data_IF_945795364619
#
_entry.id   IF_945795364619
#
_cell.length_a   1.000
_cell.length_b   1.000
_cell.length_c   1.000
_cell.angle_alpha   90.00
_cell.angle_beta   90.00
_cell.angle_gamma   90.00
#
_symmetry.space_group_name_H-M   'P 1'
#
loop_
_entity.id
_entity.type
_entity.pdbx_description
1 polymer ?
#
# COMPACT_ATOMS: atom_id res chain seq x y z
N UNK A 1 -9.70 64.38 -56.08
CA UNK A 1 -9.49 62.54 -56.96
C UNK A 1 -8.16 62.29 -55.85
N UNK A 2 -7.98 61.05 -54.71
CA UNK A 2 -8.90 60.35 -54.33
C UNK A 2 -8.40 58.96 -54.87
N UNK A 3 -7.95 58.07 -53.48
CA UNK A 3 -7.45 56.69 -54.07
C UNK A 3 -5.42 56.77 -53.94
N UNK A 4 -4.89 55.88 -53.51
CA UNK A 4 -5.86 54.48 -52.32
C UNK A 4 -3.94 54.47 -51.43
N UNK A 5 -4.31 53.95 -50.08
CA UNK A 5 -3.59 53.53 -49.17
C UNK A 5 -2.97 52.19 -49.45
N UNK A 6 -1.96 51.54 -49.94
CA UNK A 6 -1.57 50.19 -49.81
C UNK A 6 -0.39 50.08 -48.67
N UNK A 7 -1.21 49.79 -47.80
CA UNK A 7 -0.83 49.19 -47.11
C UNK A 7 -1.06 47.88 -47.36
N UNK A 8 0.79 47.13 -47.07
CA UNK A 8 0.94 46.34 -47.61
C UNK A 8 0.35 45.18 -46.25
N UNK A 9 -0.33 44.47 -46.46
CA UNK A 9 -0.59 43.21 -45.00
C UNK A 9 0.35 42.65 -45.26
N UNK A 10 0.57 42.55 -43.75
CA UNK A 10 1.65 41.40 -43.26
C UNK A 10 0.82 40.59 -42.65
N UNK A 11 0.87 39.14 -43.18
CA UNK A 11 0.47 38.42 -42.66
C UNK A 11 0.71 38.39 -41.20
N UNK A 12 -0.01 37.66 -40.59
CA UNK A 12 0.17 37.52 -38.98
C UNK A 12 0.06 36.21 -39.13
N UNK A 13 1.80 35.81 -39.14
CA UNK A 13 1.94 34.26 -38.49
C UNK A 13 1.22 34.16 -37.23
N UNK A 14 -0.10 32.91 -36.89
CA UNK A 14 -0.27 33.09 -36.02
C UNK A 14 0.89 32.02 -35.61
N UNK A 15 1.61 32.36 -34.83
CA UNK A 15 2.38 31.36 -34.28
C UNK A 15 1.62 31.20 -32.61
N UNK A 16 1.12 29.63 -32.61
CA UNK A 16 0.37 29.61 -31.54
C UNK A 16 1.10 29.74 -30.34
N UNK A 17 0.72 30.68 -29.48
CA UNK A 17 1.78 31.51 -28.57
C UNK A 17 1.69 30.38 -27.61
N UNK A 18 3.10 29.60 -27.19
CA UNK A 18 2.19 28.87 -26.10
C UNK A 18 1.94 29.83 -24.48
N UNK A 19 1.05 30.87 -25.09
CA UNK A 19 0.93 31.91 -23.87
C UNK A 19 0.25 31.36 -22.98
N UNK A 20 -0.03 29.74 -22.13
CA UNK A 20 0.10 30.03 -21.05
C UNK A 20 1.36 29.26 -20.80
N UNK A 21 2.31 29.31 -21.12
CA UNK A 21 3.56 29.06 -20.92
C UNK A 21 4.54 30.29 -20.15
N UNK A 22 4.59 30.85 -20.90
CA UNK A 22 5.76 32.27 -21.04
C UNK A 22 4.87 33.39 -20.69
N UNK A 23 3.62 33.65 -20.75
CA UNK A 23 2.89 35.20 -21.04
C UNK A 23 2.27 34.95 -18.94
N UNK A 24 1.96 33.63 -18.86
CA UNK A 24 1.47 33.79 -17.48
C UNK A 24 2.45 34.20 -16.31
N UNK A 25 3.39 33.98 -16.59
CA UNK A 25 5.21 34.27 -15.80
C UNK A 25 4.66 35.97 -15.10
N UNK A 26 3.97 36.65 -15.80
CA UNK A 26 3.48 37.96 -15.54
C UNK A 26 2.49 38.37 -14.99
N UNK A 27 1.86 37.99 -13.94
CA UNK A 27 0.64 38.35 -13.11
C UNK A 27 -0.02 39.90 -13.85
N UNK A 28 -1.29 39.69 -14.18
CA UNK A 28 -1.77 40.90 -15.09
C UNK A 28 -2.14 41.99 -14.13
N UNK A 29 -1.48 43.24 -13.45
CA UNK A 29 -1.58 44.30 -12.70
C UNK A 29 -3.08 44.35 -12.23
N UNK A 30 -3.56 44.48 -13.24
CA UNK A 30 -5.50 44.71 -13.12
C UNK A 30 -6.11 43.18 -12.82
N UNK A 31 -6.71 43.64 -12.20
CA UNK A 31 -8.00 42.76 -11.99
C UNK A 31 -9.00 41.98 -13.20
N UNK A 32 -9.08 40.50 -13.80
CA UNK A 32 -9.61 40.54 -15.32
C UNK A 32 -10.66 39.57 -14.65
N UNK A 33 -11.99 40.31 -15.21
CA UNK A 33 -13.57 39.32 -14.59
C UNK A 33 -13.05 37.88 -15.47
N UNK A 34 -13.23 36.69 -15.01
CA UNK A 34 -13.15 35.77 -14.99
C UNK A 34 -14.82 35.08 -15.60
N UNK A 35 -14.77 34.94 -16.80
CA UNK A 35 -16.63 34.42 -17.38
C UNK A 35 -17.00 33.35 -16.40
N UNK A 36 -17.77 33.55 -16.12
CA UNK A 36 -18.65 32.08 -14.51
C UNK A 36 -18.09 32.50 -13.50
N UNK A 37 -17.12 33.25 -12.81
CA UNK A 37 -16.83 33.66 -11.37
C UNK A 37 -17.15 34.79 -10.77
N UNK A 38 -18.04 35.00 -9.88
CA UNK A 38 -18.46 35.92 -9.15
C UNK A 38 -17.22 37.16 -8.30
N UNK A 39 -17.15 37.96 -8.09
CA UNK A 39 -15.93 38.48 -7.41
C UNK A 39 -16.30 38.30 -6.23
N UNK A 40 -16.80 37.83 -5.11
CA UNK A 40 -17.43 37.93 -4.47
C UNK A 40 -16.16 36.08 -4.13
N UNK A 41 -16.81 35.35 -5.16
CA UNK A 41 -15.85 34.10 -5.06
C UNK A 41 -14.37 34.02 -4.99
N UNK A 42 -13.88 35.07 -5.75
CA UNK A 42 -12.63 35.12 -6.01
C UNK A 42 -11.87 36.08 -4.73
N UNK A 43 -12.70 36.81 -3.83
CA UNK A 43 -12.05 37.36 -2.87
C UNK A 43 -11.92 36.35 -1.70
N UNK A 44 -12.79 35.74 -1.34
CA UNK A 44 -13.01 34.57 -0.39
C UNK A 44 -11.82 33.72 -0.59
N UNK A 45 -11.74 33.21 -2.58
CA UNK A 45 -10.33 32.27 -2.63
C UNK A 45 -8.96 32.85 -2.36
N UNK A 46 -9.03 34.92 -2.22
CA UNK A 46 -7.71 34.95 -2.22
C UNK A 46 -7.58 35.21 -0.69
N UNK A 47 -8.76 35.12 0.62
CA UNK A 47 -8.64 35.21 1.87
C UNK A 47 -7.85 33.98 2.01
N UNK A 48 -8.49 32.90 1.81
CA UNK A 48 -8.13 31.49 2.29
C UNK A 48 -6.66 31.47 1.91
N UNK A 49 -5.86 31.79 0.51
CA UNK A 49 -4.60 31.72 0.08
C UNK A 49 -4.28 32.38 0.83
N UNK A 50 -4.69 33.75 1.33
CA UNK A 50 -3.76 34.47 2.21
C UNK A 50 -3.51 34.31 3.77
N UNK A 51 -4.60 33.22 3.98
CA UNK A 51 -4.44 32.50 5.84
C UNK A 51 -3.11 31.57 5.64
N UNK A 52 -4.01 30.49 4.48
CA UNK A 52 -2.74 29.35 4.42
C UNK A 52 -1.27 29.45 3.95
N UNK A 53 -1.12 31.08 3.31
CA UNK A 53 0.15 31.49 3.24
C UNK A 53 0.80 32.19 4.90
N UNK A 54 -0.21 32.93 5.78
CA UNK A 54 0.43 33.46 6.89
C UNK A 54 0.27 32.24 7.86
N UNK A 55 -0.02 31.24 7.86
CA UNK A 55 -0.11 29.98 8.64
C UNK A 55 1.28 29.57 8.45
N UNK A 56 1.89 29.04 6.77
CA UNK A 56 2.70 28.65 6.50
C UNK A 56 4.12 29.54 6.80
N UNK A 57 3.42 30.69 6.91
CA UNK A 57 5.05 31.82 7.42
C UNK A 57 4.87 31.67 8.90
N UNK A 58 4.07 32.00 9.76
CA UNK A 58 3.57 31.29 11.14
C UNK A 58 4.78 30.14 11.37
N UNK A 59 4.34 29.09 10.81
CA UNK A 59 4.78 28.14 11.01
C UNK A 59 6.31 28.09 10.69
N UNK A 60 6.99 28.43 9.77
CA UNK A 60 8.66 28.84 9.96
C UNK A 60 9.14 29.78 10.37
N UNK A 61 8.16 30.74 10.66
CA UNK A 61 8.52 31.46 11.73
C UNK A 61 8.82 31.42 13.37
N UNK A 62 7.91 30.68 13.34
CA UNK A 62 7.90 29.80 15.09
C UNK A 62 8.83 28.52 14.59
N UNK A 63 9.22 27.94 13.40
CA UNK A 63 10.68 27.19 13.40
C UNK A 63 12.32 28.20 12.80
N UNK A 64 12.04 29.32 13.19
CA UNK A 64 13.89 29.92 13.05
C UNK A 64 14.25 29.50 14.39
N UNK A 65 15.03 29.47 13.56
CA UNK A 65 16.94 29.14 14.10
C UNK A 65 17.32 28.37 15.18
N UNK A 66 17.34 26.95 15.08
CA UNK A 66 17.97 25.89 16.04
C UNK A 66 17.95 25.05 15.05
N UNK A 67 19.24 24.62 14.52
CA UNK A 67 19.17 23.34 13.20
C UNK A 67 20.32 22.46 14.02
N UNK A 68 20.64 22.75 15.59
CA UNK A 68 21.18 21.37 16.04
C UNK A 68 20.60 20.97 17.39
N UNK A 69 20.10 19.96 17.64
CA UNK A 69 20.08 19.53 19.28
C UNK A 69 19.09 20.27 20.18
N UNK A 70 17.71 20.40 19.87
CA UNK A 70 16.83 20.45 20.69
C UNK A 70 15.89 19.35 20.17
N UNK A 71 15.93 17.55 20.48
CA UNK A 71 14.70 16.98 21.23
C UNK A 71 13.32 17.25 21.51
N UNK A 72 12.43 17.91 21.07
CA UNK A 72 11.41 18.26 21.38
C UNK A 72 10.94 17.80 22.46
N UNK A 73 10.84 17.89 23.81
CA UNK A 73 9.65 17.59 24.86
C UNK A 73 8.62 17.91 24.09
N UNK A 74 8.28 16.67 23.37
CA UNK A 74 6.81 16.44 23.13
C UNK A 74 5.93 17.45 24.82
N UNK A 75 5.34 18.42 24.63
CA UNK A 75 4.47 18.35 25.74
C UNK A 75 3.35 17.65 24.94
N UNK A 76 3.24 16.23 25.92
CA UNK A 76 2.57 15.05 25.51
C UNK A 76 1.28 16.03 26.05
N UNK A 77 0.30 16.27 25.01
CA UNK A 77 -1.00 16.46 25.37
C UNK A 77 -1.65 14.82 26.03
N UNK A 78 -2.55 15.06 27.26
CA UNK A 78 -2.48 14.00 27.55
C UNK A 78 -3.81 13.90 26.96
N UNK A 79 -3.80 12.90 26.26
CA UNK A 79 -5.00 12.45 25.43
C UNK A 79 -5.22 13.51 24.06
N UNK A 80 -4.83 13.46 23.06
CA UNK A 80 -5.21 13.53 21.88
C UNK A 80 -7.03 12.87 21.97
N UNK A 81 -7.83 14.19 21.63
CA UNK A 81 -9.29 13.86 21.85
C UNK A 81 -10.16 13.28 20.56
N UNK A 82 -8.67 12.59 19.88
CA UNK A 82 -9.19 11.14 18.68
C UNK A 82 -8.48 9.95 19.16
N UNK A 83 -7.76 10.21 20.44
CA UNK A 83 -7.20 9.31 21.12
C UNK A 83 -7.61 8.14 21.94
N UNK A 84 -8.92 8.52 22.22
CA UNK A 84 -10.32 7.68 22.71
C UNK A 84 -10.87 6.71 22.03
N UNK A 85 -9.69 5.18 22.03
CA UNK A 85 -10.39 3.99 21.15
C UNK A 85 -11.50 3.61 21.86
N UNK A 86 -12.66 3.43 21.22
CA UNK A 86 -13.86 2.18 21.82
C UNK A 86 -13.49 1.09 22.61
N UNK A 87 -13.74 0.84 24.10
CA UNK A 87 -13.62 0.33 24.65
C UNK A 87 -13.98 -1.24 24.04
N UNK A 88 -12.50 -2.07 23.80
CA UNK A 88 -13.09 -3.51 23.27
C UNK A 88 -12.45 -3.93 21.97
N UNK A 89 -11.98 -2.87 21.72
CA UNK A 89 -11.02 -2.47 19.77
C UNK A 89 -9.77 -3.30 20.63
N UNK A 90 -9.36 -3.19 21.48
CA UNK A 90 -7.99 -3.95 21.98
C UNK A 90 -8.36 -5.11 22.22
N UNK A 91 -8.89 -5.78 22.86
CA UNK A 91 -9.60 -6.96 23.20
C UNK A 91 -9.73 -8.04 21.77
N UNK A 92 -10.68 -7.23 20.82
CA UNK A 92 -10.78 -7.65 19.38
C UNK A 92 -9.19 -7.95 18.99
N UNK A 93 -8.70 -7.07 18.94
CA UNK A 93 -7.33 -7.34 18.12
C UNK A 93 -6.82 -7.94 18.74
N UNK A 94 -6.71 -8.36 20.01
CA UNK A 94 -5.68 -9.25 20.67
C UNK A 94 -6.61 -11.10 20.64
N UNK A 95 -7.60 -10.82 20.68
CA UNK A 95 -8.11 -12.34 20.01
C UNK A 95 -8.19 -12.73 18.40
N UNK A 96 -8.24 -12.04 17.80
CA UNK A 96 -8.11 -12.49 15.95
C UNK A 96 -6.80 -12.29 15.92
N UNK A 97 -5.57 -11.42 16.49
CA UNK A 97 -4.37 -12.05 16.81
C UNK A 97 -3.82 -13.23 16.95
N UNK A 98 -4.70 -14.01 17.91
CA UNK A 98 -4.66 -15.48 18.46
C UNK A 98 -5.34 -16.38 17.71
N UNK A 99 -5.93 -15.86 17.12
CA UNK A 99 -6.82 -16.85 15.86
C UNK A 99 -6.11 -16.73 14.85
N UNK A 100 -5.71 -15.64 14.40
CA UNK A 100 -4.46 -15.70 13.22
C UNK A 100 -3.36 -16.49 13.13
N UNK A 101 -2.78 -16.92 14.73
CA UNK A 101 -1.90 -17.51 14.90
C UNK A 101 -2.00 -18.80 15.04
N UNK A 102 -3.11 -18.95 15.40
CA UNK A 102 -3.14 -20.24 15.51
C UNK A 102 -3.81 -21.43 14.48
N UNK A 103 -4.05 -20.51 13.53
CA UNK A 103 -4.86 -20.60 12.03
C UNK A 103 -3.14 -21.02 11.23
N UNK A 104 -1.84 -19.77 11.45
CA UNK A 104 -0.39 -20.35 11.22
C UNK A 104 0.12 -21.35 11.51
N UNK A 105 -0.07 -21.59 12.96
CA UNK A 105 0.30 -22.58 13.56
C UNK A 105 0.15 -24.18 12.86
N UNK A 106 -0.35 -24.27 11.86
CA UNK A 106 -0.88 -25.02 11.06
C UNK A 106 -0.92 -26.67 11.32
N UNK A 107 -0.93 -27.00 12.71
CA UNK A 107 -1.03 -28.28 13.40
C UNK A 107 -1.55 -29.12 13.07
N UNK A 108 -3.32 -28.64 12.39
CA UNK A 108 -4.07 -29.74 11.66
C UNK A 108 -3.56 -30.01 10.16
N UNK A 109 -2.75 -28.45 9.78
CA UNK A 109 -2.60 -29.54 7.89
C UNK A 109 -1.29 -30.12 8.53
N UNK A 110 -0.43 -29.67 9.18
CA UNK A 110 0.52 -30.94 9.23
C UNK A 110 0.17 -32.34 9.90
N UNK A 111 -0.53 -32.64 10.79
CA UNK A 111 -1.35 -33.44 10.80
C UNK A 111 -2.17 -34.17 9.83
N UNK A 112 -3.09 -33.74 9.20
CA UNK A 112 -3.19 -34.30 7.72
C UNK A 112 -2.58 -34.26 6.55
N UNK A 113 -1.28 -33.71 6.39
CA UNK A 113 0.00 -33.88 5.38
C UNK A 113 0.18 -34.94 6.03
N UNK A 114 0.51 -35.23 7.28
CA UNK A 114 1.41 -36.56 7.83
C UNK A 114 1.04 -37.40 7.67
N UNK A 115 -0.69 -37.74 7.95
CA UNK A 115 -1.84 -38.90 6.90
C UNK A 115 -1.82 -39.38 5.98
N UNK A 116 -1.65 -38.26 5.17
CA UNK A 116 -1.52 -38.28 3.76
C UNK A 116 0.06 -38.85 2.70
N UNK A 117 0.86 -38.44 4.04
CA UNK A 117 2.24 -39.00 3.63
C UNK A 117 2.35 -40.56 4.04
N UNK A 118 1.57 -40.64 4.98
CA UNK A 118 1.78 -42.56 4.86
C UNK A 118 0.89 -42.96 4.15
N UNK A 119 -0.48 -42.68 4.16
CA UNK A 119 -0.98 -43.46 2.80
C UNK A 119 -0.07 -43.54 1.68
N UNK A 120 0.22 -42.37 0.57
CA UNK A 120 0.97 -42.78 -0.10
C UNK A 120 2.00 -43.58 0.34
N UNK A 121 2.92 -43.56 1.02
CA UNK A 121 3.99 -44.73 1.51
C UNK A 121 3.39 -46.22 1.52
N UNK A 122 2.38 -46.44 2.13
CA UNK A 122 1.42 -47.52 2.08
C UNK A 122 1.24 -48.40 0.64
N UNK A 123 0.48 -47.18 -0.36
CA UNK A 123 0.65 -47.39 -1.20
C UNK A 123 1.77 -47.88 -2.04
N UNK A 124 2.65 -46.81 -1.75
CA UNK A 124 4.07 -47.52 -2.64
C UNK A 124 4.68 -48.84 -2.43
N UNK A 125 4.50 -49.02 -0.80
CA UNK A 125 4.78 -50.22 -0.47
C UNK A 125 4.61 -51.71 -0.99
N UNK A 126 2.95 -51.27 -1.51
CA UNK A 126 2.37 -52.31 -1.73
C UNK A 126 1.57 -52.78 -0.57
N UNK A 127 1.78 -52.18 0.69
CA UNK A 127 1.10 -52.94 2.05
C UNK A 127 -0.59 -53.04 2.37
N UNK A 128 -0.96 -52.24 1.33
CA UNK A 128 -2.66 -52.27 1.49
C UNK A 128 -3.33 -53.43 1.79
N UNK A 129 -3.80 -53.59 2.90
CA UNK A 129 -4.48 -54.86 3.25
C UNK A 129 -5.76 -54.76 2.16
N UNK A 130 -5.38 -55.40 0.93
CA UNK A 130 -6.49 -55.18 -0.12
C UNK A 130 -8.20 -55.38 0.19
N UNK A 131 -8.24 -56.22 1.31
CA UNK A 131 -9.81 -56.42 1.93
C UNK A 131 -10.51 -55.23 2.52
N UNK A 132 -9.60 -54.20 3.72
CA UNK A 132 -10.46 -53.80 4.26
C UNK A 132 -10.59 -52.31 3.56
N UNK A 133 -9.61 -51.45 2.78
CA UNK A 133 -9.89 -50.68 2.73
C UNK A 133 -10.32 -49.95 0.98
N UNK A 134 -10.77 -51.46 -0.11
CA UNK A 134 -11.44 -51.14 -1.27
C UNK A 134 -12.71 -51.12 -0.65
N UNK A 135 -13.43 -51.22 0.73
CA UNK A 135 -14.41 -50.73 0.36
C UNK A 135 -14.88 -49.47 0.89
N UNK A 136 -13.79 -49.40 1.58
CA UNK A 136 -13.55 -47.21 1.97
C UNK A 136 -13.42 -46.44 0.89
N UNK A 137 -12.69 -46.80 0.45
CA UNK A 137 -12.20 -46.46 -1.00
C UNK A 137 -13.21 -46.34 -2.18
N UNK A 138 -13.58 -47.33 -2.29
CA UNK A 138 -14.00 -47.68 -3.40
C UNK A 138 -15.77 -46.88 -3.49
N UNK A 139 -16.20 -46.15 -4.56
CA UNK A 139 -17.46 -45.78 -4.51
C UNK A 139 -18.18 -46.54 -5.33
N UNK A 140 -19.48 -47.37 -4.51
CA UNK A 140 -20.20 -48.00 -5.18
C UNK A 140 -21.38 -46.94 -6.11
N UNK A 141 -21.45 -47.33 -7.04
CA UNK A 141 -22.45 -46.84 -8.22
C UNK A 141 -23.49 -46.91 -8.01
N UNK A 142 -23.92 -48.40 -7.19
CA UNK A 142 -25.25 -49.10 -7.53
C UNK A 142 -26.04 -48.57 -6.63
N UNK A 143 -25.78 -48.54 -5.03
CA UNK A 143 -25.92 -47.50 -3.58
C UNK A 143 -26.31 -45.87 -4.44
N UNK A 144 -25.47 -45.32 -4.89
CA UNK A 144 -25.62 -43.81 -5.53
C UNK A 144 -27.06 -44.08 -6.26
N UNK A 145 -27.96 -44.90 -6.64
CA UNK A 145 -29.24 -44.54 -7.56
C UNK A 145 -30.61 -44.62 -6.29
N UNK A 146 -30.41 -45.45 -5.32
CA UNK A 146 -31.45 -45.75 -4.36
C UNK A 146 -31.78 -45.14 -3.15
N UNK A 147 -30.63 -44.02 -2.55
CA UNK A 147 -30.73 -43.46 -1.44
C UNK A 147 -30.66 -42.21 -1.91
N UNK A 148 -31.83 -41.34 -2.32
CA UNK A 148 -32.58 -39.74 -2.28
C UNK A 148 -33.39 -39.84 -1.48
N UNK A 149 -33.03 -39.43 -0.08
CA UNK A 149 -34.41 -39.47 1.15
C UNK A 149 -33.92 -39.79 2.45
N UNK A 150 -33.02 -40.15 2.77
CA UNK A 150 -32.38 -40.34 4.23
C UNK A 150 -31.30 -39.99 4.35
N UNK A 151 -31.23 -38.68 5.78
CA UNK A 151 -30.02 -38.10 5.73
C UNK A 151 -29.09 -39.41 6.76
N UNK A 152 -27.53 -39.00 5.89
CA UNK A 152 -26.70 -40.14 6.61
C UNK A 152 -26.36 -39.75 8.34
N UNK A 153 -27.26 -40.58 9.52
CA UNK A 153 -26.66 -40.85 10.56
C UNK A 153 -25.36 -40.44 10.96
N UNK A 154 -24.75 -39.09 11.19
CA UNK A 154 -23.51 -39.40 11.29
C UNK A 154 -22.91 -40.30 12.72
N UNK A 155 -22.22 -41.51 12.11
CA UNK A 155 -21.88 -42.12 12.58
C UNK A 155 -20.36 -41.79 13.39
N UNK A 156 -20.61 -41.16 14.53
CA UNK A 156 -19.62 -40.93 15.53
C UNK A 156 -18.70 -42.16 15.78
N UNK A 157 -17.29 -42.02 14.93
CA UNK A 157 -16.35 -43.32 16.07
C UNK A 157 -16.05 -42.63 17.18
N UNK A 158 -16.83 -43.35 17.97
CA UNK A 158 -16.59 -43.35 19.43
C UNK A 158 -15.39 -44.08 20.02
N UNK A 159 -14.41 -43.58 20.23
CA UNK A 159 -13.35 -44.30 21.16
C UNK A 159 -14.15 -44.54 22.39
N UNK A 160 -13.89 -45.98 22.98
CA UNK A 160 -14.48 -46.35 24.31
C UNK A 160 -14.48 -44.84 25.08
N UNK A 161 -15.23 -44.95 26.35
CA UNK A 161 -14.99 -44.67 27.34
C UNK A 161 -15.35 -43.34 28.22
N UNK A 162 -16.63 -42.59 28.33
CA UNK A 162 -16.79 -42.32 30.31
C UNK A 162 -18.19 -41.26 30.12
N UNK A 163 -19.17 -41.97 30.87
CA UNK A 163 -19.84 -41.89 31.33
C UNK A 163 -20.57 -40.37 31.25
N UNK A 164 -22.13 -39.34 31.36
CA UNK A 164 -22.13 -38.93 31.71
C UNK A 164 -23.76 -38.97 31.12
N UNK A 165 -25.19 -38.56 32.24
CA UNK A 165 -26.50 -38.31 31.41
C UNK A 165 -26.62 -36.63 31.31
N UNK A 166 -27.93 -36.58 30.58
CA UNK A 166 -29.16 -34.91 30.72
C UNK A 166 -28.52 -34.63 30.08
N UNK A 167 -29.90 -34.20 29.69
CA UNK A 167 -31.22 -33.39 29.11
C UNK A 167 -30.82 -31.84 27.29
N UNK A 168 -32.08 -32.36 26.56
CA UNK A 168 -33.09 -31.17 25.96
C UNK A 168 -32.47 -30.25 25.36
N UNK A 169 -33.39 -30.27 24.31
CA UNK A 169 -33.62 -28.78 23.30
C UNK A 169 -33.26 -27.54 23.49
N UNK A 170 -32.45 -27.40 22.14
CA UNK A 170 -32.82 -26.18 21.24
C UNK A 170 -31.53 -26.29 20.05
N UNK A 171 -31.79 -26.15 19.23
CA UNK A 171 -31.08 -25.46 17.64
C UNK A 171 -31.26 -26.25 16.46
N UNK A 172 -32.36 -26.53 16.47
CA UNK A 172 -32.99 -26.93 14.85
C UNK A 172 -33.11 -25.71 14.00
N UNK A 173 -32.55 -24.56 14.13
CA UNK A 173 -32.98 -23.73 12.92
C UNK A 173 -31.21 -22.62 12.54
N UNK A 174 -29.98 -23.15 13.09
CA UNK A 174 -28.82 -22.73 12.42
C UNK A 174 -28.61 -23.04 11.37
N UNK A 175 -28.34 -24.31 10.71
CA UNK A 175 -27.99 -24.83 9.65
C UNK A 175 -28.40 -24.62 8.15
N UNK A 176 -29.26 -23.70 7.88
CA UNK A 176 -29.80 -23.57 6.59
C UNK A 176 -29.03 -22.42 6.32
N UNK A 177 -27.96 -21.65 7.44
CA UNK A 177 -27.08 -20.44 6.33
C UNK A 177 -25.84 -20.74 5.93
N UNK A 178 -25.68 -21.84 5.97
CA UNK A 178 -24.09 -22.60 5.55
C UNK A 178 -24.17 -23.10 3.86
N UNK A 179 -25.13 -23.32 3.28
CA UNK A 179 -25.00 -23.82 2.35
C UNK A 179 -25.22 -23.14 0.97
N UNK A 180 -25.46 -21.55 1.06
CA UNK A 180 -25.19 -21.04 -0.27
C UNK A 180 -23.97 -20.18 0.12
N UNK A 181 -23.19 -20.76 -0.68
CA UNK A 181 -21.81 -20.56 -1.27
C UNK A 181 -22.28 -19.09 -2.06
N UNK A 182 -21.37 -18.04 -1.57
CA UNK A 182 -21.22 -17.17 -2.53
C UNK A 182 -20.78 -17.15 -4.06
N UNK A 183 -21.68 -17.08 -4.74
CA UNK A 183 -20.95 -17.45 -6.14
C UNK A 183 -20.16 -15.92 -5.85
N UNK A 184 -18.66 -16.22 -5.36
CA UNK A 184 -18.17 -15.10 -5.69
C UNK A 184 -18.14 -14.03 -6.97
N UNK A 185 -18.00 -12.95 -6.86
CA UNK A 185 -17.82 -11.66 -7.22
C UNK A 185 -17.04 -11.42 -8.79
N UNK A 186 -16.10 -12.61 -8.97
CA UNK A 186 -15.34 -12.80 -10.18
C UNK A 186 -15.81 -13.33 -11.17
N UNK A 187 -16.97 -14.27 -11.64
CA UNK A 187 -17.63 -14.71 -12.34
C UNK A 187 -17.87 -13.80 -13.59
N UNK A 188 -17.49 -12.49 -13.80
CA UNK A 188 -18.38 -11.80 -14.70
C UNK A 188 -16.62 -11.68 -15.67
N UNK A 189 -15.88 -12.67 -16.35
CA UNK A 189 -15.04 -12.64 -17.05
C UNK A 189 -16.31 -11.82 -18.67
N UNK A 190 -15.88 -11.26 -18.67
CA UNK A 190 -15.84 -10.44 -20.27
C UNK A 190 -14.73 -11.64 -20.82
N UNK A 191 -14.94 -12.02 -21.89
CA UNK A 191 -13.96 -12.44 -22.64
C UNK A 191 -12.43 -11.84 -23.28
N UNK A 192 -11.88 -11.48 -21.66
CA UNK A 192 -10.61 -10.55 -22.09
C UNK A 192 -9.97 -11.70 -22.56
N UNK A 193 -8.92 -11.52 -23.62
CA UNK A 193 -8.16 -12.26 -24.34
C UNK A 193 -6.89 -12.76 -23.59
N UNK A 194 -6.62 -13.99 -23.02
CA UNK A 194 -6.05 -14.09 -21.98
C UNK A 194 -4.27 -13.87 -22.26
N UNK A 195 -4.27 -13.71 -23.44
CA UNK A 195 -3.15 -13.30 -24.11
C UNK A 195 -2.46 -11.83 -23.55
N UNK A 196 -3.47 -11.00 -23.87
CA UNK A 196 -3.49 -9.26 -23.38
C UNK A 196 -3.41 -9.72 -22.17
N UNK A 197 -3.74 -10.44 -21.17
CA UNK A 197 -4.00 -10.11 -19.52
C UNK A 197 -2.05 -11.02 -19.63
N UNK A 198 -2.18 -11.93 -19.50
CA UNK A 198 -0.41 -11.81 -19.83
C UNK A 198 0.83 -10.67 -20.02
N UNK A 199 0.18 -9.97 -21.49
CA UNK A 199 1.08 -8.77 -21.73
C UNK A 199 0.91 -7.76 -20.71
N UNK A 200 -0.24 -7.46 -20.21
CA UNK A 200 -0.39 -6.55 -19.39
C UNK A 200 0.04 -6.38 -18.12
N UNK A 201 0.52 -7.89 -17.50
CA UNK A 201 0.92 -8.41 -16.05
C UNK A 201 2.36 -8.29 -16.55
N UNK A 202 3.21 -8.71 -17.88
CA UNK A 202 4.69 -8.47 -17.69
C UNK A 202 4.90 -7.17 -18.20
N UNK A 203 4.18 -6.28 -18.78
CA UNK A 203 4.50 -5.10 -19.11
C UNK A 203 4.55 -3.93 -17.69
N UNK A 204 3.53 -3.84 -16.60
CA UNK A 204 3.42 -3.41 -15.15
C UNK A 204 4.92 -4.33 -14.36
N UNK A 205 5.07 -5.47 -14.42
CA UNK A 205 6.54 -5.85 -13.59
C UNK A 205 7.44 -5.42 -14.31
N UNK A 206 7.40 -4.83 -16.01
CA UNK A 206 8.27 -4.19 -16.40
C UNK A 206 8.33 -2.44 -15.72
N UNK A 207 7.51 -2.23 -15.61
CA UNK A 207 7.26 -0.62 -15.25
C UNK A 207 7.62 -0.38 -13.97
N UNK A 208 7.39 -1.10 -13.30
CA UNK A 208 7.78 -1.46 -11.25
C UNK A 208 9.22 -1.49 -11.58
N UNK A 209 9.57 -2.12 -12.19
CA UNK A 209 11.59 -2.71 -12.24
C UNK A 209 11.49 -1.46 -12.48
N UNK A 210 11.10 -0.65 -13.90
CA UNK A 210 12.02 0.98 -14.00
C UNK A 210 12.16 1.50 -13.10
N UNK A 211 10.68 1.69 -12.46
CA UNK A 211 10.65 2.60 -11.58
C UNK A 211 11.52 2.89 -10.33
N UNK A 212 11.51 1.22 -10.02
CA UNK A 212 12.93 0.76 -8.87
C UNK A 212 14.27 1.16 -9.36
N UNK A 213 14.14 0.76 -10.45
CA UNK A 213 15.85 1.42 -11.29
C UNK A 213 15.73 3.03 -11.04
N UNK A 214 15.18 3.26 -11.65
CA UNK A 214 15.27 5.16 -11.77
C UNK A 214 15.65 5.73 -9.70
N UNK A 215 14.53 5.13 -8.81
CA UNK A 215 14.83 6.15 -7.73
C UNK A 215 15.85 5.45 -7.30
N UNK A 216 16.60 3.90 -7.44
CA UNK A 216 17.64 3.64 -6.86
C UNK A 216 19.15 4.99 -7.46
N UNK A 217 18.69 4.81 -8.53
CA UNK A 217 20.03 5.66 -9.59
C UNK A 217 19.56 7.32 -8.36
N UNK A 218 18.48 7.87 -8.55
CA UNK A 218 18.70 8.95 -7.78
C UNK A 218 18.79 9.07 -6.34
N UNK A 219 19.03 8.00 -5.78
CA UNK A 219 19.02 8.02 -4.08
C UNK A 219 20.67 7.71 -4.40
N UNK A 220 21.37 6.86 -5.29
CA UNK A 220 23.11 6.93 -5.51
C UNK A 220 23.51 8.34 -5.79
N UNK A 221 23.16 8.85 -6.82
CA UNK A 221 23.08 10.28 -7.39
C UNK A 221 23.30 11.42 -6.12
N UNK A 222 22.29 11.02 -5.30
CA UNK A 222 22.51 12.14 -3.65
C UNK A 222 23.40 11.49 -2.94
N UNK A 223 23.35 10.95 -2.50
CA UNK A 223 24.71 10.24 -2.34
C UNK A 223 25.89 9.98 -2.72
N UNK A 224 26.31 10.43 -3.79
CA UNK A 224 27.48 10.90 -4.65
C UNK A 224 27.42 12.09 -4.46
N UNK A 225 26.55 13.12 -4.63
CA UNK A 225 27.09 14.99 -4.60
C UNK A 225 26.71 15.21 -2.79
N UNK A 226 26.18 13.97 -2.23
CA UNK A 226 26.53 14.15 -0.39
C UNK A 226 28.10 13.85 0.24
N UNK A 227 28.80 12.91 -1.07
CA UNK A 227 30.10 12.12 -0.62
C UNK A 227 30.97 13.02 -1.34
N UNK A 228 30.75 14.04 -2.10
CA UNK A 228 31.67 14.40 -2.70
C UNK A 228 31.67 16.44 -2.44
N UNK A 229 30.50 16.89 -1.43
CA UNK A 229 30.32 17.82 -0.53
C UNK A 229 31.45 16.96 0.68
N UNK A 230 30.99 15.95 1.28
CA UNK A 230 32.03 15.95 2.45
C UNK A 230 33.22 15.85 1.73
N UNK A 231 33.80 15.46 1.28
CA UNK A 231 35.25 15.65 0.67
C UNK A 231 35.95 17.04 0.34
N UNK A 232 34.95 17.91 -0.94
CA UNK A 232 35.31 18.90 -0.73
C UNK A 232 35.61 19.84 0.93
N UNK A 233 34.73 19.44 1.85
CA UNK A 233 34.96 20.33 3.06
C UNK A 233 35.76 19.68 3.64
N UNK A 234 35.72 18.11 4.08
CA UNK A 234 37.53 17.73 4.39
C UNK A 234 38.70 18.23 3.37
N UNK A 235 38.83 18.45 2.50
CA UNK A 235 39.59 19.29 2.02
C UNK A 235 39.77 20.86 2.05
N UNK A 236 38.79 21.38 2.09
CA UNK A 236 39.20 22.15 2.56
C UNK A 236 39.37 22.71 4.40
N UNK A 237 39.24 21.66 4.91
CA UNK A 237 39.45 21.82 6.66
C UNK A 237 41.31 21.52 6.28
N UNK A 238 41.84 20.45 5.74
CA UNK A 238 43.18 20.06 5.56
C UNK A 238 44.20 21.47 5.05
N UNK A 239 43.51 22.07 4.07
CA UNK A 239 44.19 23.13 3.32
C UNK A 239 44.26 24.41 4.35
N UNK A 240 42.97 24.71 5.15
CA UNK A 240 43.32 25.39 6.40
C UNK A 240 44.06 25.37 7.39
N UNK A 241 44.22 23.85 8.10
CA UNK A 241 45.11 23.26 8.83
C UNK A 241 46.66 23.66 8.24
N UNK A 242 46.81 23.53 7.19
CA UNK A 242 48.68 23.79 6.35
C UNK A 242 48.29 24.96 6.38
N UNK A 243 47.51 26.24 5.82
CA UNK A 243 47.87 27.42 6.05
C UNK A 243 47.97 27.93 7.29
N UNK A 244 47.41 27.69 8.57
CA UNK A 244 47.62 28.07 9.75
C UNK A 244 49.12 27.67 10.23
N UNK A 245 49.70 26.22 10.12
CA UNK A 245 50.58 25.68 10.18
C UNK A 245 51.91 26.53 9.82
N UNK A 246 51.62 27.23 8.60
CA UNK A 246 52.41 27.86 7.43
C UNK A 246 52.45 29.39 7.88
N UNK A 247 51.58 29.98 8.30
CA UNK A 247 51.46 31.07 9.30
C UNK A 247 52.26 31.43 10.40
N UNK A 248 51.88 30.10 11.17
CA UNK A 248 52.64 29.61 12.69
C UNK A 248 54.52 29.75 12.30
N UNK A 249 54.75 29.16 11.40
CA UNK A 249 56.24 28.83 11.36
C UNK A 249 56.80 30.24 10.15
N UNK A 250 56.26 30.80 9.80
CA UNK A 250 56.68 32.49 9.09
C UNK A 250 56.84 33.45 10.03
N UNK A 251 56.05 33.29 11.03
CA UNK A 251 55.67 34.06 12.31
C UNK A 251 56.52 33.79 13.50
N UNK A 252 57.28 32.89 13.12
CA UNK A 252 58.17 32.37 14.16
C UNK A 252 59.67 32.50 13.55
N UNK A 253 60.20 33.25 12.50
CA UNK A 253 61.41 33.55 11.91
C UNK A 253 61.07 35.08 11.66
N UNK A 254 60.56 35.76 11.90
CA UNK A 254 60.37 37.13 12.29
C UNK A 254 60.93 38.08 14.21
#
# INVERSE_FOLDING_TARGET
MGEDGGDRGKKRVVVESLGWLTESSIMPKKHRAIEGVGASSIMELKAQLYQSQQDSRKSKELGGVDFDYQRAKKKITTKDAFSAKNSGVDARAHKDKLELKAVKDGAVSYAALEKKAELYDKLMRGELSDEEDKEKYCVDFFRKGFEQDEPPQPQSHDVSETVLVGNEDADRDASMLFNTKPVGLGRMSGAVDNAEHKRNVREVHEEANRAREKASEIKNRRQEQIAAQREKLKQAYLRKKLEQLKAASNGSVS
#
